data_IF_135045316580
#
_entry.id   IF_135045316580
#
_cell.length_a   1.000
_cell.length_b   1.000
_cell.length_c   1.000
_cell.angle_alpha   90.00
_cell.angle_beta   90.00
_cell.angle_gamma   90.00
#
_symmetry.space_group_name_H-M   'P 1'
#
loop_
_entity.id
_entity.type
_entity.pdbx_description
1 polymer ?
#
# COMPACT_ATOMS: atom_id res chain seq x y z
N UNK A 1 -16.63 -61.26 -1.04
CA UNK A 1 -15.95 -60.44 -1.64
C UNK A 1 -15.69 -59.49 -1.54
N UNK A 2 -14.84 -58.19 -1.62
CA UNK A 2 -14.68 -56.78 -1.14
C UNK A 2 -14.94 -56.06 -2.83
N UNK A 3 -14.06 -54.90 -2.24
CA UNK A 3 -13.63 -54.38 -3.23
C UNK A 3 -12.44 -54.35 -4.22
N UNK A 4 -11.09 -55.24 -3.88
CA UNK A 4 -10.18 -55.70 -4.51
C UNK A 4 -10.84 -56.83 -4.98
N UNK A 5 -11.57 -57.46 -4.51
CA UNK A 5 -12.02 -58.76 -5.59
C UNK A 5 -13.12 -58.67 -5.80
N UNK A 6 -14.05 -58.07 -7.19
CA UNK A 6 -15.64 -57.90 -7.47
C UNK A 6 -15.84 -59.03 -7.61
N UNK A 7 -14.89 -60.29 -7.94
CA UNK A 7 -15.49 -61.74 -8.35
C UNK A 7 -14.36 -62.63 -7.67
N UNK A 8 -14.97 -63.79 -7.37
CA UNK A 8 -14.86 -64.88 -7.09
C UNK A 8 -14.69 -66.05 -7.82
N UNK A 9 -13.12 -67.03 -8.11
CA UNK A 9 -13.38 -68.21 -9.09
C UNK A 9 -14.17 -69.36 -8.17
N UNK A 10 -15.12 -70.02 -8.57
CA UNK A 10 -15.28 -71.43 -7.86
C UNK A 10 -14.85 -72.26 -8.61
N UNK A 11 -14.32 -73.20 -7.52
CA UNK A 11 -14.28 -74.96 -8.71
C UNK A 11 -14.83 -76.14 -7.67
N UNK A 12 -14.77 -76.81 -8.77
CA UNK A 12 -15.83 -77.97 -8.12
C UNK A 12 -14.94 -79.30 -8.70
N UNK A 13 -14.67 -80.35 -7.94
CA UNK A 13 -13.71 -81.74 -8.56
C UNK A 13 -14.68 -82.70 -8.14
N UNK A 14 -13.85 -83.94 -8.59
CA UNK A 14 -14.19 -84.92 -7.92
C UNK A 14 -15.40 -86.00 -8.76
N UNK A 15 -15.87 -85.35 -10.00
CA UNK A 15 -16.67 -85.97 -10.81
C UNK A 15 -16.51 -85.69 -12.22
N UNK A 16 -17.13 -86.00 -13.17
CA UNK A 16 -16.86 -85.87 -14.90
C UNK A 16 -18.75 -84.84 -15.18
N UNK A 17 -19.19 -84.38 -14.41
CA UNK A 17 -20.08 -83.65 -14.97
C UNK A 17 -20.71 -82.94 -13.83
N UNK A 18 -20.99 -81.26 -14.07
CA UNK A 18 -21.18 -80.33 -13.22
C UNK A 18 -22.43 -79.49 -13.16
N UNK A 19 -23.33 -79.14 -12.51
CA UNK A 19 -24.79 -78.58 -12.84
C UNK A 19 -24.67 -77.03 -11.63
N UNK A 20 -24.14 -75.91 -11.98
CA UNK A 20 -24.46 -75.03 -10.93
C UNK A 20 -25.61 -74.49 -10.46
N UNK A 21 -25.96 -73.99 -9.36
CA UNK A 21 -27.21 -73.30 -9.13
C UNK A 21 -27.17 -72.07 -9.62
N UNK A 22 -28.22 -70.90 -9.74
CA UNK A 22 -28.25 -69.96 -10.15
C UNK A 22 -28.08 -69.81 -11.86
N UNK A 23 -28.08 -71.06 -12.23
CA UNK A 23 -27.73 -70.53 -14.05
C UNK A 23 -26.08 -70.37 -15.00
N UNK A 24 -25.27 -70.33 -13.52
CA UNK A 24 -23.81 -70.91 -13.60
C UNK A 24 -23.46 -71.35 -14.80
N UNK A 25 -23.73 -72.33 -15.14
CA UNK A 25 -23.80 -73.46 -16.46
C UNK A 25 -23.35 -74.92 -15.69
N UNK A 26 -22.18 -75.79 -16.55
CA UNK A 26 -22.18 -76.74 -16.39
C UNK A 26 -20.68 -76.75 -16.38
N UNK A 27 -19.96 -76.14 -16.29
CA UNK A 27 -17.99 -75.94 -16.22
C UNK A 27 -17.41 -76.90 -14.89
N UNK A 28 -16.39 -77.13 -15.06
CA UNK A 28 -16.07 -77.30 -13.37
C UNK A 28 -15.35 -76.19 -12.58
N UNK A 29 -15.23 -75.00 -13.09
CA UNK A 29 -15.30 -73.54 -12.46
C UNK A 29 -16.53 -72.90 -13.41
N UNK A 30 -16.46 -71.69 -12.48
CA UNK A 30 -17.41 -71.06 -12.71
C UNK A 30 -16.76 -69.71 -11.85
N UNK A 31 -17.02 -67.97 -12.67
CA UNK A 31 -16.59 -66.78 -11.46
C UNK A 31 -17.92 -66.07 -11.22
N UNK A 32 -18.58 -65.55 -10.30
CA UNK A 32 -19.19 -65.26 -9.68
C UNK A 32 -19.18 -63.68 -9.39
N UNK A 33 -19.82 -63.20 -9.40
CA UNK A 33 -20.05 -61.55 -9.05
C UNK A 33 -20.86 -60.84 -7.66
N UNK A 34 -21.59 -61.54 -7.79
CA UNK A 34 -22.68 -61.30 -6.73
C UNK A 34 -22.76 -62.51 -5.39
N UNK A 35 -22.98 -61.50 -4.06
CA UNK A 35 -23.34 -62.44 -2.71
C UNK A 35 -24.44 -62.95 -2.68
N UNK A 36 -24.37 -64.41 -2.34
CA UNK A 36 -25.57 -65.86 -2.24
C UNK A 36 -24.67 -66.85 -2.40
N UNK A 37 -25.96 -67.79 -1.85
CA UNK A 37 -25.67 -69.29 -1.95
C UNK A 37 -25.18 -69.77 -3.36
N UNK A 38 -24.41 -70.54 -3.50
CA UNK A 38 -23.91 -70.85 -4.74
C UNK A 38 -23.93 -72.66 -4.43
N UNK A 39 -24.81 -73.51 -5.08
CA UNK A 39 -24.55 -75.21 -4.95
C UNK A 39 -24.11 -75.58 -6.41
N UNK A 40 -23.74 -76.88 -6.52
CA UNK A 40 -22.87 -77.29 -7.22
C UNK A 40 -23.62 -79.06 -7.02
N UNK A 41 -24.38 -79.69 -7.91
CA UNK A 41 -24.57 -80.81 -8.36
C UNK A 41 -23.11 -81.61 -9.02
N UNK A 42 -22.26 -82.73 -8.61
CA UNK A 42 -21.49 -83.33 -9.09
C UNK A 42 -21.67 -84.53 -9.52
N UNK A 43 -21.87 -84.75 -10.61
CA UNK A 43 -21.59 -86.72 -11.11
C UNK A 43 -20.77 -86.97 -11.81
N UNK A 44 -20.44 -88.53 -10.95
CA UNK A 44 -19.26 -89.00 -11.69
C UNK A 44 -19.64 -90.17 -12.57
N UNK A 45 -18.11 -90.54 -13.13
CA UNK A 45 -18.62 -91.56 -14.61
C UNK A 45 -19.60 -93.06 -14.46
N UNK A 46 -20.31 -93.51 -12.53
CA UNK A 46 -20.96 -94.37 -12.56
C UNK A 46 -22.09 -93.70 -12.54
N UNK A 47 -22.13 -92.39 -12.50
CA UNK A 47 -23.83 -91.76 -12.33
C UNK A 47 -24.31 -91.69 -10.72
N UNK A 48 -23.15 -91.86 -10.07
CA UNK A 48 -23.82 -91.15 -8.78
C UNK A 48 -23.41 -89.54 -8.63
N UNK A 49 -24.16 -89.22 -7.53
CA UNK A 49 -24.13 -87.08 -7.60
C UNK A 49 -24.32 -87.28 -6.01
N UNK A 50 -23.74 -85.65 -6.13
CA UNK A 50 -23.66 -85.33 -4.90
C UNK A 50 -23.87 -83.71 -4.76
N UNK A 51 -24.06 -82.93 -3.91
CA UNK A 51 -24.26 -81.90 -3.73
C UNK A 51 -23.07 -80.97 -2.80
N UNK A 52 -22.26 -80.04 -3.29
CA UNK A 52 -22.01 -79.24 -2.41
C UNK A 52 -22.56 -77.53 -2.42
N UNK A 53 -22.19 -76.95 -1.41
CA UNK A 53 -22.84 -75.33 -1.55
C UNK A 53 -21.84 -74.68 -0.53
N UNK A 54 -21.64 -73.55 -0.93
CA UNK A 54 -20.86 -72.58 -0.11
C UNK A 54 -21.59 -70.91 -0.08
N UNK A 55 -22.01 -70.28 0.70
CA UNK A 55 -22.27 -68.95 1.11
C UNK A 55 -21.23 -67.91 0.84
N UNK A 56 -21.24 -67.05 0.19
CA UNK A 56 -20.47 -65.76 -0.46
C UNK A 56 -21.09 -64.44 0.05
N UNK A 57 -19.87 -64.28 1.09
CA UNK A 57 -20.62 -62.85 1.52
C UNK A 57 -19.96 -61.43 0.68
N UNK A 58 -20.49 -60.23 0.93
CA UNK A 58 -19.82 -59.07 0.02
C UNK A 58 -19.55 -58.05 1.62
N UNK A 59 -18.04 -57.15 1.59
CA UNK A 59 -18.07 -56.53 2.52
C UNK A 59 -17.63 -55.28 1.56
N UNK A 60 -18.30 -54.09 0.74
CA UNK A 60 -18.71 -52.91 0.47
C UNK A 60 -18.69 -51.58 1.14
N UNK A 61 -18.16 -51.64 2.62
CA UNK A 61 -18.38 -50.85 3.40
C UNK A 61 -17.14 -49.96 3.12
N UNK A 62 -17.19 -48.63 3.15
CA UNK A 62 -16.15 -47.87 3.03
C UNK A 62 -15.76 -47.37 4.24
N UNK A 63 -14.46 -46.77 4.04
CA UNK A 63 -13.82 -46.41 5.58
C UNK A 63 -14.11 -45.13 5.91
N UNK A 64 -14.46 -43.99 5.36
CA UNK A 64 -15.03 -42.86 5.24
C UNK A 64 -13.77 -41.90 5.08
N UNK A 65 -13.71 -40.68 5.01
CA UNK A 65 -12.89 -39.79 4.43
C UNK A 65 -13.55 -38.70 5.15
N UNK A 66 -12.57 -37.72 6.39
CA UNK A 66 -12.33 -36.64 6.76
C UNK A 66 -11.21 -35.82 6.70
N UNK A 67 -10.69 -34.78 6.37
CA UNK A 67 -9.95 -33.68 6.51
C UNK A 67 -10.36 -32.41 7.99
N UNK A 68 -9.79 -33.11 8.86
CA UNK A 68 -10.08 -31.80 9.98
C UNK A 68 -9.01 -30.78 9.70
N UNK A 69 -8.98 -29.69 10.33
CA UNK A 69 -8.34 -28.27 9.83
C UNK A 69 -7.76 -27.92 11.28
N UNK A 70 -6.75 -28.25 11.78
CA UNK A 70 -6.30 -27.84 12.94
C UNK A 70 -5.79 -26.72 12.65
N UNK A 71 -5.41 -25.89 11.99
CA UNK A 71 -4.94 -24.63 11.93
C UNK A 71 -6.01 -23.28 12.27
N UNK A 72 -6.89 -23.86 11.53
CA UNK A 72 -8.31 -23.12 12.07
C UNK A 72 -8.57 -22.27 11.16
N UNK A 73 -7.73 -21.89 9.81
CA UNK A 73 -8.02 -20.86 8.60
C UNK A 73 -7.77 -21.84 7.53
N UNK A 74 -7.65 -21.79 6.25
CA UNK A 74 -7.69 -21.90 5.14
C UNK A 74 -7.13 -21.51 3.91
N UNK A 75 -6.78 -19.78 4.55
CA UNK A 75 -5.67 -19.06 3.78
C UNK A 75 -4.76 -18.79 4.62
N UNK A 76 -3.80 -19.13 3.69
CA UNK A 76 -1.89 -19.04 4.40
C UNK A 76 -2.31 -17.28 3.80
N UNK A 77 -1.38 -16.33 4.78
CA UNK A 77 -0.86 -14.95 4.82
C UNK A 77 0.39 -15.13 5.90
N UNK A 78 1.01 -13.62 5.72
CA UNK A 78 2.31 -13.64 6.84
C UNK A 78 2.51 -14.31 7.85
N UNK A 79 1.52 -14.51 8.47
CA UNK A 79 1.19 -14.64 10.05
C UNK A 79 0.99 -16.22 9.72
N UNK A 80 0.27 -16.58 8.97
CA UNK A 80 -0.17 -18.12 8.51
C UNK A 80 0.53 -18.83 7.81
N UNK A 81 2.07 -19.15 7.57
CA UNK A 81 2.51 -19.55 6.52
C UNK A 81 2.20 -21.23 6.18
N UNK A 82 1.76 -21.82 7.16
CA UNK A 82 1.34 -23.74 6.85
C UNK A 82 0.15 -23.98 7.29
N UNK A 83 -0.41 -24.18 6.57
CA UNK A 83 -2.17 -25.36 7.50
C UNK A 83 -1.43 -26.35 7.63
N UNK A 84 -2.17 -27.02 8.80
CA UNK A 84 -1.92 -28.60 9.53
C UNK A 84 -3.45 -29.12 9.24
N UNK A 85 -3.79 -29.82 8.47
CA UNK A 85 -4.63 -30.39 8.87
C UNK A 85 -3.98 -31.72 8.83
N UNK A 86 -5.53 -32.94 9.50
CA UNK A 86 -5.09 -34.06 10.28
C UNK A 86 -6.82 -35.13 9.46
N UNK A 87 -6.29 -35.90 8.22
CA UNK A 87 -6.63 -37.08 7.82
C UNK A 87 -7.78 -37.99 9.10
N UNK A 88 -8.71 -38.04 9.06
CA UNK A 88 -9.60 -39.02 9.44
C UNK A 88 -10.09 -40.07 8.71
N UNK A 89 -10.14 -41.43 8.87
CA UNK A 89 -11.09 -42.52 8.34
C UNK A 89 -10.50 -43.77 8.89
N UNK A 90 -10.82 -45.18 8.37
CA UNK A 90 -10.80 -46.01 8.89
C UNK A 90 -9.81 -46.82 7.58
N UNK A 91 -8.81 -46.36 7.79
CA UNK A 91 -8.40 -47.32 6.27
C UNK A 91 -6.59 -46.60 5.80
N UNK A 92 -5.96 -46.86 5.43
CA UNK A 92 -4.76 -46.38 4.97
C UNK A 92 -5.19 -44.93 4.23
N UNK A 93 -4.29 -44.00 4.22
CA UNK A 93 -4.11 -42.58 3.68
C UNK A 93 -3.68 -42.76 2.57
N UNK A 94 -3.21 -41.25 1.86
CA UNK A 94 -2.99 -41.15 0.17
C UNK A 94 -3.56 -39.39 0.41
N UNK A 95 -2.31 -38.45 0.33
CA UNK A 95 -3.07 -37.12 -0.24
C UNK A 95 -2.26 -37.24 -1.58
N UNK A 96 -2.67 -36.28 -2.26
CA UNK A 96 -2.08 -35.88 -3.46
C UNK A 96 -1.41 -34.71 -3.59
N UNK A 97 -0.69 -34.71 -4.69
CA UNK A 97 0.68 -33.47 -4.35
C UNK A 97 1.66 -34.12 -3.79
N UNK A 98 1.74 -35.36 -3.53
CA UNK A 98 3.13 -35.86 -3.15
C UNK A 98 3.05 -35.88 -1.16
N UNK A 99 2.45 -35.63 -1.21
CA UNK A 99 2.11 -34.66 0.48
C UNK A 99 2.34 -36.47 1.27
N UNK A 100 2.40 -37.55 0.56
CA UNK A 100 2.49 -38.84 1.75
C UNK A 100 1.29 -39.38 2.03
N UNK A 101 1.56 -40.40 2.80
CA UNK A 101 0.19 -41.16 3.84
C UNK A 101 0.01 -41.08 4.95
N UNK A 102 0.81 -39.95 4.95
CA UNK A 102 0.63 -39.67 6.75
C UNK A 102 -0.79 -39.05 7.65
N UNK A 103 -1.13 -39.30 8.76
CA UNK A 103 -2.17 -38.66 8.66
C UNK A 103 -2.37 -36.99 9.44
N UNK A 104 -1.07 -36.79 9.60
CA UNK A 104 -1.09 -35.04 9.84
C UNK A 104 -0.38 -34.64 8.47
N UNK A 105 -0.37 -33.20 7.90
CA UNK A 105 0.07 -33.04 6.58
C UNK A 105 0.30 -31.48 7.01
N UNK A 106 1.07 -30.48 6.15
CA UNK A 106 1.31 -29.65 6.43
C UNK A 106 1.34 -28.69 5.13
N UNK A 107 0.66 -27.71 4.72
CA UNK A 107 0.83 -27.01 3.67
C UNK A 107 1.10 -25.56 3.50
N UNK A 108 1.91 -25.27 3.16
CA UNK A 108 2.57 -24.25 2.55
C UNK A 108 2.35 -23.54 1.20
N UNK A 109 1.59 -24.15 0.23
CA UNK A 109 1.60 -23.42 -1.09
C UNK A 109 -0.17 -23.63 -1.16
N UNK A 110 -1.00 -22.26 -1.93
CA UNK A 110 -2.41 -22.89 -1.87
C UNK A 110 -2.28 -23.66 -3.06
N UNK A 111 -3.83 -24.51 -3.31
CA UNK A 111 -3.93 -25.32 -3.75
C UNK A 111 -5.69 -26.25 -3.38
N UNK A 112 -5.97 -27.52 -4.29
CA UNK A 112 -6.67 -27.83 -3.71
C UNK A 112 -6.07 -29.07 -3.76
N UNK A 113 -6.02 -30.01 -2.38
CA UNK A 113 -5.94 -31.18 -1.87
C UNK A 113 -6.61 -31.88 -1.68
N UNK A 114 -6.17 -33.79 -1.85
CA UNK A 114 -7.68 -34.33 -2.16
C UNK A 114 -7.09 -35.56 -1.29
N UNK A 115 -7.44 -35.89 -0.46
CA UNK A 115 -7.41 -37.21 0.88
C UNK A 115 -8.29 -38.56 0.14
N UNK A 116 -7.92 -39.58 -0.10
CA UNK A 116 -8.17 -41.02 -0.42
C UNK A 116 -7.50 -41.92 0.87
N UNK A 117 -8.80 -42.17 1.73
CA UNK A 117 -8.61 -43.46 2.00
C UNK A 117 -8.95 -44.44 1.86
N UNK A 118 -8.66 -45.33 1.87
CA UNK A 118 -8.63 -47.42 1.42
C UNK A 118 -8.27 -48.04 2.82
N UNK A 119 -9.46 -48.69 2.57
CA UNK A 119 -10.00 -49.36 3.74
C UNK A 119 -9.25 -50.42 3.52
N UNK A 120 -9.26 -51.59 4.74
CA UNK A 120 -8.80 -53.24 4.52
C UNK A 120 -9.12 -54.42 3.41
N UNK A 121 -10.87 -53.95 3.03
CA UNK A 121 -11.59 -54.60 2.07
C UNK A 121 -11.17 -53.63 0.77
N UNK A 122 -10.13 -52.89 0.62
CA UNK A 122 -9.91 -52.28 -0.79
C UNK A 122 -11.35 -50.81 -1.05
N UNK A 123 -12.09 -51.01 -0.84
CA UNK A 123 -12.82 -49.71 -0.49
C UNK A 123 -12.23 -48.26 -0.27
N UNK A 124 -12.61 -47.21 -0.97
CA UNK A 124 -12.05 -45.98 -1.17
C UNK A 124 -12.83 -44.84 -0.88
N UNK A 125 -13.00 -43.78 -0.21
CA UNK A 125 -13.01 -42.78 0.42
C UNK A 125 -12.17 -41.66 -0.23
N UNK A 126 -13.00 -40.30 -0.44
CA UNK A 126 -12.34 -38.83 -0.64
C UNK A 126 -12.79 -38.12 -0.33
N UNK A 127 -11.84 -36.61 0.03
CA UNK A 127 -12.26 -36.24 0.74
C UNK A 127 -11.47 -34.73 0.15
N UNK A 128 -11.79 -33.44 0.14
CA UNK A 128 -10.61 -32.24 -0.46
C UNK A 128 -10.77 -31.35 0.41
N UNK A 129 -9.83 -30.51 0.15
CA UNK A 129 -9.85 -28.71 0.71
C UNK A 129 -9.23 -27.75 -0.05
N UNK A 130 -9.63 -26.85 -0.45
CA UNK A 130 -9.05 -25.81 -0.82
C UNK A 130 -8.39 -24.64 0.35
N UNK A 131 -6.85 -24.71 0.13
CA UNK A 131 -5.92 -23.74 0.47
C UNK A 131 -6.15 -22.58 -0.62
N UNK A 132 -6.39 -21.32 0.04
CA UNK A 132 -5.89 -20.27 -0.26
C UNK A 132 -4.56 -19.42 -0.41
N UNK A 133 -4.25 -18.19 -0.77
CA UNK A 133 -3.03 -17.57 -0.22
C UNK A 133 -3.75 -16.14 -0.34
N UNK A 134 -3.56 -15.34 0.80
CA UNK A 134 -3.79 -13.66 0.66
C UNK A 134 -2.79 -12.91 0.03
N UNK A 135 -3.30 -12.11 -1.43
CA UNK A 135 -2.82 -11.06 -1.90
C UNK A 135 -1.74 -10.70 -1.05
N UNK A 136 -0.42 -10.06 -1.54
CA UNK A 136 0.38 -9.39 -0.94
C UNK A 136 0.27 -7.61 -0.94
N UNK A 137 0.40 -7.27 0.67
CA UNK A 137 -0.19 -6.42 0.99
C UNK A 137 1.10 -4.96 0.71
N UNK A 138 0.70 -4.39 0.15
CA UNK A 138 1.47 -3.24 -0.45
C UNK A 138 0.78 -1.62 -0.62
N UNK A 139 1.93 -0.48 0.22
CA UNK A 139 1.29 0.14 0.32
C UNK A 139 1.97 1.28 -0.61
N UNK A 140 1.23 2.44 -1.19
CA UNK A 140 1.17 3.75 -2.11
C UNK A 140 0.82 4.92 -1.01
N UNK A 141 1.78 5.77 -1.25
CA UNK A 141 1.47 6.86 -0.98
C UNK A 141 1.96 8.37 -2.05
N UNK A 142 0.41 9.37 -2.42
CA UNK A 142 0.95 10.53 -3.16
C UNK A 142 0.20 11.81 -2.25
N UNK A 143 1.28 12.77 -2.54
CA UNK A 143 0.98 14.34 -2.12
C UNK A 143 0.37 15.35 -2.98
N UNK A 144 -0.22 16.27 -2.50
CA UNK A 144 -0.07 17.49 -3.52
C UNK A 144 1.07 18.37 -3.11
N UNK A 145 1.38 19.54 -4.00
CA UNK A 145 2.67 20.33 -3.82
C UNK A 145 2.21 21.23 -2.35
N UNK A 146 3.14 21.92 -1.91
CA UNK A 146 3.50 22.72 -0.91
C UNK A 146 3.43 24.23 -1.45
N UNK A 147 2.63 25.29 -1.78
CA UNK A 147 2.70 26.07 -2.57
C UNK A 147 3.64 27.51 -2.00
N UNK A 148 3.45 27.39 -0.87
CA UNK A 148 4.13 28.24 0.17
C UNK A 148 4.98 28.09 1.05
N UNK A 149 6.25 28.59 1.07
CA UNK A 149 7.24 27.66 2.40
C UNK A 149 6.74 28.34 3.38
N UNK A 150 6.93 26.85 4.65
CA UNK A 150 6.31 26.92 5.63
C UNK A 150 4.81 26.10 5.32
N UNK A 151 3.88 25.86 4.10
CA UNK A 151 2.95 25.45 4.60
C UNK A 151 2.80 23.74 4.43
N UNK A 152 1.17 22.98 4.31
CA UNK A 152 1.44 22.40 4.27
C UNK A 152 0.95 21.22 3.06
N UNK A 153 1.22 20.14 2.90
CA UNK A 153 0.91 19.15 1.73
C UNK A 153 -0.55 18.30 2.36
N UNK A 154 -1.22 17.39 1.36
CA UNK A 154 -2.12 17.07 1.76
C UNK A 154 -1.51 15.36 1.09
N UNK A 155 -1.24 14.55 2.05
CA UNK A 155 -0.73 12.99 1.87
C UNK A 155 -1.96 12.28 1.72
N UNK A 156 -2.05 11.27 0.93
CA UNK A 156 -2.34 9.96 0.62
C UNK A 156 -2.37 8.95 0.52
N UNK A 157 -2.15 8.17 1.05
CA UNK A 157 -2.21 6.82 1.80
C UNK A 157 -2.55 5.86 1.76
N UNK A 158 -2.69 4.66 0.44
CA UNK A 158 -3.43 3.18 0.06
C UNK A 158 -2.75 2.70 0.17
N UNK A 159 -3.79 1.39 0.03
CA UNK A 159 -3.30 -0.52 0.96
C UNK A 159 -3.76 -1.09 -0.30
N UNK A 160 -2.78 -1.74 -1.26
CA UNK A 160 -3.18 -2.82 -2.34
C UNK A 160 -2.80 -3.93 -1.99
N UNK A 161 -3.95 -5.10 -2.19
CA UNK A 161 -4.03 -6.57 -1.95
C UNK A 161 -4.18 -7.06 -0.20
N UNK A 162 -3.65 -7.64 0.52
CA UNK A 162 -3.80 -7.71 1.82
C UNK A 162 -4.91 -7.95 2.31
N UNK A 163 -5.26 -8.07 3.51
CA UNK A 163 -7.07 -8.26 3.97
C UNK A 163 -7.65 -7.11 4.79
N UNK A 164 -8.74 -6.85 4.59
CA UNK A 164 -9.02 -5.37 4.52
C UNK A 164 -9.83 -6.21 6.13
N UNK A 165 -9.95 -5.26 7.38
CA UNK A 165 -9.65 -3.45 7.25
C UNK A 165 -8.05 -3.64 7.58
N UNK A 166 -7.53 -2.24 7.05
CA UNK A 166 -6.52 -1.88 6.89
C UNK A 166 -6.00 -0.26 8.32
N UNK A 167 -4.93 -0.44 8.63
CA UNK A 167 -4.62 0.50 9.51
C UNK A 167 -3.15 1.17 9.19
N UNK A 168 -3.86 2.54 9.24
CA UNK A 168 -2.40 3.22 8.52
C UNK A 168 -2.60 3.81 7.28
N UNK A 169 -4.03 3.89 6.47
CA UNK A 169 -4.51 4.19 5.19
C UNK A 169 -5.24 5.32 5.53
N UNK A 170 -5.16 6.64 4.92
CA UNK A 170 -6.20 7.91 5.10
C UNK A 170 -5.23 9.01 4.20
N UNK A 171 -6.24 10.29 4.99
CA UNK A 171 -5.17 11.59 4.46
C UNK A 171 -4.76 11.65 5.76
N UNK A 172 -3.68 12.72 5.59
CA UNK A 172 -2.92 13.52 6.33
C UNK A 172 -1.94 14.87 6.10
N UNK A 173 -2.41 15.92 6.82
CA UNK A 173 -1.39 16.97 6.47
C UNK A 173 0.14 16.74 7.23
N UNK A 174 0.80 17.34 6.26
CA UNK A 174 2.12 17.19 6.77
C UNK A 174 2.65 18.46 5.81
N UNK A 175 3.77 18.83 6.93
CA UNK A 175 4.92 20.33 6.02
C UNK A 175 5.87 19.09 5.57
N UNK A 176 7.13 19.99 4.70
CA UNK A 176 7.70 19.81 4.10
C UNK A 176 9.01 18.73 4.76
N UNK A 177 9.49 17.58 4.27
CA UNK A 177 10.14 16.46 4.90
C UNK A 177 9.81 15.04 4.51
N UNK A 178 10.46 13.84 4.86
CA UNK A 178 10.17 12.74 4.06
C UNK A 178 9.02 11.82 5.54
N UNK A 179 8.30 11.58 5.01
CA UNK A 179 7.22 11.13 5.78
C UNK A 179 7.29 9.52 4.80
N UNK A 180 6.73 8.81 6.44
CA UNK A 180 7.13 7.29 6.22
C UNK A 180 5.77 7.19 7.09
N UNK A 181 5.12 6.05 6.02
CA UNK A 181 3.70 5.31 6.81
C UNK A 181 3.82 4.06 6.46
N UNK A 182 3.50 3.69 7.89
CA UNK A 182 3.09 1.81 7.98
C UNK A 182 1.45 1.51 8.00
N UNK A 183 1.20 0.44 7.46
CA UNK A 183 0.12 -0.23 6.89
C UNK A 183 0.34 -1.54 7.74
N UNK A 184 -1.14 -1.88 8.21
CA UNK A 184 -1.17 -3.06 8.79
C UNK A 184 -2.46 -3.68 8.42
N UNK A 185 -2.68 -4.65 7.79
CA UNK A 185 -3.94 -5.49 7.37
C UNK A 185 -4.50 -6.28 8.45
N UNK A 186 -5.72 -6.77 8.79
CA UNK A 186 -6.24 -7.62 9.51
C UNK A 186 -5.62 -8.77 9.44
N UNK A 187 -5.12 -9.79 9.26
CA UNK A 187 -4.09 -10.82 9.26
C UNK A 187 -2.83 -10.58 10.14
N UNK A 188 -2.64 -9.34 10.43
CA UNK A 188 -1.36 -8.85 10.84
C UNK A 188 -0.13 -8.28 9.86
N UNK A 189 -0.35 -8.23 8.49
CA UNK A 189 0.63 -8.34 7.97
C UNK A 189 1.34 -6.95 7.50
N UNK A 190 2.38 -6.48 7.32
CA UNK A 190 2.91 -4.95 7.41
C UNK A 190 3.60 -4.93 5.75
N UNK A 191 3.01 -3.24 5.55
CA UNK A 191 3.77 -3.07 4.00
C UNK A 191 3.91 -1.06 4.82
N UNK A 192 5.40 -1.02 3.79
CA UNK A 192 5.70 0.72 4.71
C UNK A 192 5.33 1.08 3.08
N UNK A 193 5.50 2.79 2.65
CA UNK A 193 5.36 3.29 1.79
C UNK A 193 6.13 5.12 2.43
N UNK A 194 7.46 5.31 1.89
CA UNK A 194 7.97 6.64 2.04
C UNK A 194 7.48 7.45 0.74
N UNK A 195 7.33 9.07 1.26
CA UNK A 195 7.40 9.94 0.15
C UNK A 195 7.93 11.30 0.76
N UNK A 196 8.42 11.85 -0.19
CA UNK A 196 9.35 13.10 -0.10
C UNK A 196 8.37 14.04 -0.23
N UNK A 197 7.79 15.06 0.71
CA UNK A 197 7.62 16.53 -0.01
C UNK A 197 8.20 17.54 0.10
N UNK A 198 8.75 18.23 -1.09
CA UNK A 198 9.27 19.23 -1.05
C UNK A 198 8.50 20.66 -1.28
N UNK A 199 9.14 21.67 -0.73
CA UNK A 199 8.63 23.16 -0.68
C UNK A 199 9.50 24.21 -1.47
N UNK A 200 9.05 25.35 -1.92
CA UNK A 200 9.29 26.67 -2.06
C UNK A 200 10.23 27.22 -1.62
N UNK A 201 11.87 27.60 -1.66
CA UNK A 201 12.34 28.51 -1.22
C UNK A 201 11.69 29.64 -0.22
N UNK A 202 11.94 30.23 0.66
CA UNK A 202 11.65 31.49 1.09
C UNK A 202 11.23 32.29 0.14
N UNK A 203 10.02 32.96 0.51
CA UNK A 203 10.15 34.63 -0.55
C UNK A 203 10.97 35.76 0.38
N UNK A 204 11.54 36.00 -0.57
CA UNK A 204 11.91 37.30 0.39
C UNK A 204 12.11 38.96 -0.77
N UNK A 205 12.24 39.58 0.06
CA UNK A 205 12.15 41.05 -0.76
C UNK A 205 13.29 41.82 0.09
N UNK A 206 14.02 43.04 -1.04
CA UNK A 206 14.92 43.78 -0.71
C UNK A 206 14.92 45.18 -1.52
N UNK A 207 14.94 46.24 -0.74
CA UNK A 207 14.32 47.37 -1.53
C UNK A 207 15.81 48.59 -0.75
N UNK A 208 16.22 49.43 -1.85
CA UNK A 208 17.09 50.50 -1.78
C UNK A 208 16.95 51.56 -2.77
N UNK A 209 17.37 52.21 -2.30
CA UNK A 209 17.56 53.86 -2.71
C UNK A 209 18.65 54.51 -3.00
N UNK A 210 18.42 55.85 -3.68
CA UNK A 210 19.39 56.62 -4.20
C UNK A 210 19.33 57.76 -3.54
N UNK A 211 19.74 58.51 -3.26
CA UNK A 211 19.85 59.69 -2.23
C UNK A 211 19.41 60.98 -3.10
N UNK A 212 18.54 61.69 -2.40
CA UNK A 212 17.64 62.44 -2.81
C UNK A 212 18.91 64.29 -2.86
N UNK A 213 19.15 64.42 -4.38
CA UNK A 213 20.52 65.21 -4.34
C UNK A 213 19.72 66.71 -4.25
N UNK A 214 18.61 66.89 -3.81
CA UNK A 214 17.84 68.49 -3.63
C UNK A 214 16.86 68.50 -3.03
N UNK A 215 16.28 69.22 -1.61
CA UNK A 215 15.32 69.34 -0.79
C UNK A 215 14.02 69.29 -1.74
N UNK A 216 13.07 68.67 -1.84
CA UNK A 216 11.84 68.73 -2.24
C UNK A 216 11.92 67.81 -3.35
N UNK A 217 13.55 66.79 -3.61
CA UNK A 217 13.53 66.13 -4.70
C UNK A 217 12.65 64.75 -4.51
N UNK A 218 12.82 63.81 -5.36
CA UNK A 218 12.77 62.47 -5.38
C UNK A 218 13.84 60.98 -5.44
N UNK A 219 13.83 60.08 -4.73
CA UNK A 219 15.26 58.88 -4.73
C UNK A 219 14.19 57.85 -6.07
N UNK A 220 15.12 57.60 -6.77
CA UNK A 220 14.96 56.44 -7.27
C UNK A 220 15.07 54.67 -6.09
N UNK A 221 14.05 54.07 -5.94
CA UNK A 221 13.67 53.07 -5.38
C UNK A 221 13.78 52.19 -6.25
N UNK A 222 14.16 50.58 -5.92
CA UNK A 222 14.31 49.62 -6.14
C UNK A 222 14.05 48.57 -5.31
N UNK A 223 13.12 47.56 -5.67
CA UNK A 223 12.48 47.12 -4.73
C UNK A 223 12.73 45.53 -5.59
N UNK A 224 13.02 44.27 -5.04
CA UNK A 224 13.54 42.94 -5.69
C UNK A 224 12.98 42.01 -4.50
N UNK A 225 13.13 40.94 -5.90
CA UNK A 225 12.71 39.53 -4.88
C UNK A 225 12.99 38.65 -5.05
N UNK A 226 13.55 37.31 -4.04
CA UNK A 226 14.03 36.09 -4.30
C UNK A 226 13.28 35.35 -3.58
N UNK A 227 13.41 33.52 -4.35
CA UNK A 227 13.02 32.68 -3.35
C UNK A 227 11.52 32.71 -4.01
N UNK A 228 10.12 31.95 -3.11
CA UNK A 228 8.93 31.55 -3.81
C UNK A 228 8.65 31.13 -4.96
N UNK A 229 7.81 31.21 -5.30
CA UNK A 229 6.81 31.13 -6.89
C UNK A 229 7.47 32.47 -8.12
N UNK A 230 8.25 32.47 -8.77
CA UNK A 230 7.86 33.32 -9.61
C UNK A 230 6.71 33.20 -11.08
N UNK A 231 5.93 34.30 -11.44
CA UNK A 231 6.60 35.55 -11.32
C UNK A 231 5.93 36.16 -9.88
N UNK A 232 7.02 37.43 -9.62
CA UNK A 232 6.87 38.46 -8.66
C UNK A 232 5.59 39.71 -9.11
N UNK A 233 4.99 39.85 -7.67
CA UNK A 233 4.37 41.62 -8.07
C UNK A 233 4.91 42.35 -6.73
N UNK A 234 4.47 43.49 -7.16
CA UNK A 234 5.04 44.74 -5.87
C UNK A 234 6.51 44.87 -6.20
N UNK A 235 7.43 44.77 -6.75
CA UNK A 235 8.74 44.56 -7.65
C UNK A 235 8.60 45.96 -9.05
N UNK A 236 9.88 46.46 -8.48
CA UNK A 236 10.26 47.22 -9.56
C UNK A 236 11.04 48.54 -8.91
N UNK A 237 10.32 49.75 -9.91
CA UNK A 237 11.36 51.01 -10.08
C UNK A 237 10.65 51.97 -9.49
N UNK A 238 10.57 52.68 -8.42
CA UNK A 238 9.62 53.63 -7.48
C UNK A 238 10.47 55.01 -7.64
N UNK A 239 9.24 55.79 -7.39
CA UNK A 239 9.81 57.38 -7.54
C UNK A 239 9.30 58.13 -5.95
N UNK A 240 10.30 58.22 -5.16
CA UNK A 240 9.84 58.81 -3.63
C UNK A 240 10.45 59.80 -3.47
N UNK A 241 9.59 60.55 -2.15
CA UNK A 241 10.16 61.69 -1.15
C UNK A 241 10.68 61.12 -0.60
N UNK A 242 11.12 61.97 0.67
CA UNK A 242 11.56 61.70 1.80
C UNK A 242 10.37 61.02 2.19
N UNK A 243 10.35 60.10 3.35
CA UNK A 243 9.69 59.35 3.48
C UNK A 243 9.90 57.72 3.93
N UNK A 244 9.14 57.10 4.94
CA UNK A 244 9.45 56.21 4.86
C UNK A 244 8.52 55.06 4.34
N UNK A 245 8.96 53.67 3.40
CA UNK A 245 8.26 53.46 1.94
C UNK A 245 8.13 51.71 2.56
N UNK A 246 6.93 50.86 2.87
CA UNK A 246 6.58 49.76 3.05
C UNK A 246 5.87 49.26 1.75
N UNK A 247 6.92 48.36 0.93
CA UNK A 247 6.43 47.54 -0.60
C UNK A 247 5.72 45.97 0.16
N UNK A 248 4.96 46.02 -0.42
CA UNK A 248 4.43 44.29 -0.15
C UNK A 248 4.65 43.39 -1.45
N UNK A 249 5.32 42.22 -1.23
CA UNK A 249 5.64 41.37 -2.57
C UNK A 249 4.82 40.59 -2.40
N UNK A 250 4.62 40.04 -3.42
CA UNK A 250 3.60 38.59 -3.66
C UNK A 250 4.05 37.54 -4.60
N UNK A 251 4.33 36.27 -4.66
CA UNK A 251 4.81 35.46 -5.31
C UNK A 251 3.69 34.90 -6.43
N UNK A 252 3.93 33.87 -7.56
CA UNK A 252 2.57 33.33 -8.18
C UNK A 252 1.88 32.46 -7.34
N UNK A 253 1.96 32.31 -6.45
CA UNK A 253 1.12 30.94 -5.47
C UNK A 253 0.46 32.12 -4.43
N UNK A 254 0.39 33.55 -4.58
CA UNK A 254 0.18 33.98 -3.39
C UNK A 254 0.64 34.24 -2.37
N UNK A 255 2.08 34.04 -2.06
CA UNK A 255 2.63 34.01 -0.99
C UNK A 255 2.90 35.31 -0.57
N UNK A 256 2.87 35.98 0.41
CA UNK A 256 3.18 37.45 0.82
C UNK A 256 4.62 37.63 1.26
N UNK A 257 5.68 38.79 1.43
CA UNK A 257 6.57 39.43 2.65
C UNK A 257 6.88 40.73 2.10
N UNK A 258 7.54 41.20 2.93
CA UNK A 258 7.68 42.74 2.74
C UNK A 258 9.05 43.16 2.84
N UNK A 259 9.46 44.42 2.38
CA UNK A 259 10.64 45.71 2.82
C UNK A 259 10.20 46.65 3.19
N UNK A 260 11.11 47.28 3.92
CA UNK A 260 10.56 48.53 4.40
C UNK A 260 11.90 49.62 4.06
N UNK A 261 12.04 50.61 3.76
CA UNK A 261 13.29 51.60 3.24
C UNK A 261 12.64 52.90 3.68
N UNK A 262 13.83 53.86 4.66
CA UNK A 262 13.22 55.23 4.68
C UNK A 262 14.24 55.82 3.80
N UNK A 263 13.62 56.78 2.99
CA UNK A 263 14.31 57.64 2.03
C UNK A 263 14.71 59.27 3.17
N UNK A 264 15.84 59.26 2.91
CA UNK A 264 15.82 60.62 3.76
C UNK A 264 16.41 61.57 2.90
N UNK A 265 16.50 63.46 2.46
CA UNK A 265 16.62 64.19 2.50
C UNK A 265 17.09 65.53 3.29
N UNK A 266 18.45 66.06 2.23
CA UNK A 266 18.77 67.43 3.11
C UNK A 266 17.70 68.16 3.76
N UNK A 267 18.36 69.36 5.01
CA UNK A 267 17.95 70.13 4.90
C UNK A 267 17.48 71.12 4.16
N UNK A 268 16.02 72.06 4.06
CA UNK A 268 16.25 73.14 2.79
C UNK A 268 17.59 73.57 2.93
N UNK A 269 17.83 74.69 1.80
CA UNK A 269 18.80 75.27 1.94
C UNK A 269 18.06 77.26 2.25
N UNK A 270 18.44 77.58 3.67
CA UNK A 270 17.94 78.78 3.78
C UNK A 270 18.97 79.94 3.23
N UNK A 271 18.70 81.12 3.55
CA UNK A 271 19.53 82.47 3.84
C UNK A 271 18.54 83.43 4.16
N UNK A 272 19.33 84.01 4.90
CA UNK A 272 19.33 85.07 5.77
C UNK A 272 20.22 86.20 5.64
N UNK A 273 19.49 87.30 5.81
CA UNK A 273 20.42 88.69 5.57
C UNK A 273 20.14 89.56 6.87
N UNK A 274 20.73 90.57 7.17
CA UNK A 274 20.73 91.36 8.21
C UNK A 274 21.50 92.44 7.90
N UNK A 275 21.32 93.70 8.40
CA UNK A 275 21.68 95.10 7.84
C UNK A 275 21.37 95.90 9.44
N UNK A 276 23.08 96.84 9.75
CA UNK A 276 23.30 97.54 10.55
C UNK A 276 22.45 98.72 10.48
N UNK A 277 21.95 99.34 11.71
CA UNK A 277 21.09 100.44 11.23
C UNK A 277 22.18 101.66 10.68
N UNK A 278 21.17 102.53 9.88
CA UNK A 278 21.74 104.10 9.39
C UNK A 278 22.30 104.71 10.29
N UNK A 279 23.10 105.45 11.06
CA UNK A 279 23.25 106.11 12.33
C UNK A 279 23.04 107.76 11.65
N UNK A 280 23.30 107.69 10.11
CA UNK A 280 22.57 109.45 10.06
C UNK A 280 22.24 109.34 8.50
N UNK A 281 21.63 110.76 8.27
CA UNK A 281 21.42 110.79 6.90
C UNK A 281 22.46 111.00 6.11
N UNK A 282 21.98 109.58 5.06
CA UNK A 282 23.30 109.75 4.35
C UNK A 282 24.50 108.83 4.48
N UNK A 283 24.31 107.78 5.48
CA UNK A 283 25.24 106.98 5.79
C UNK A 283 25.02 105.85 5.30
N UNK A 284 26.19 104.86 5.25
CA UNK A 284 26.27 103.16 4.88
C UNK A 284 25.61 102.40 5.73
N UNK A 285 25.04 101.62 5.74
CA UNK A 285 24.91 100.15 6.28
C UNK A 285 25.52 99.08 5.70
N UNK A 286 26.07 97.50 6.38
CA UNK A 286 26.81 96.76 5.87
C UNK A 286 25.68 95.63 6.31
N UNK A 287 25.34 95.31 4.83
CA UNK A 287 24.38 93.92 5.00
C UNK A 287 24.88 92.42 5.12
N UNK A 288 24.77 91.91 5.96
CA UNK A 288 25.53 90.64 5.87
C UNK A 288 24.97 89.75 5.57
N UNK A 289 24.85 88.39 4.58
CA UNK A 289 24.36 87.24 4.23
C UNK A 289 24.86 85.93 4.57
N UNK A 290 24.29 85.31 5.33
CA UNK A 290 24.26 83.95 5.56
C UNK A 290 23.55 82.59 5.30
N UNK A 291 23.89 81.49 4.98
CA UNK A 291 23.21 80.41 3.88
C UNK A 291 23.51 79.31 5.33
N UNK A 292 22.45 78.83 5.70
CA UNK A 292 22.38 77.45 6.24
C UNK A 292 21.46 76.11 5.22
N UNK A 293 21.53 74.70 5.70
CA UNK A 293 20.82 73.62 5.34
C UNK A 293 21.51 73.73 3.69
N UNK A 294 21.14 72.74 3.46
CA UNK A 294 21.61 72.33 2.00
C UNK A 294 22.75 71.41 1.58
N UNK A 295 23.17 71.03 0.85
CA UNK A 295 24.66 70.64 0.56
C UNK A 295 25.85 72.10 0.27
N UNK A 296 26.57 72.62 1.01
CA UNK A 296 27.69 73.53 0.73
C UNK A 296 28.70 73.17 -0.70
N UNK A 297 29.68 73.76 -0.54
CA UNK A 297 29.75 74.78 -0.30
C UNK A 297 28.80 76.27 -1.47
N UNK A 298 28.70 77.10 -0.34
CA UNK A 298 27.89 78.30 -0.94
C UNK A 298 28.42 79.15 -1.69
N UNK A 299 28.35 80.19 -3.16
CA UNK A 299 28.54 81.37 -3.38
C UNK A 299 27.44 82.14 -3.49
N UNK A 300 27.69 83.60 -3.22
CA UNK A 300 26.72 84.75 -3.15
C UNK A 300 27.71 85.73 -4.17
N UNK A 301 26.53 86.41 -4.37
CA UNK A 301 27.29 88.20 -5.09
C UNK A 301 26.12 89.15 -4.43
N UNK A 302 27.11 90.37 -3.84
CA UNK A 302 26.65 90.96 -3.25
C UNK A 302 26.66 92.59 -4.41
#
# INVERSE_FOLDING_TARGET
>A
MDCNHPAISLTAAGGVSYVWNNGLGNTASVNITSPGVYSVLVTDANGCSATAQISITQNLTTPGATIINQTGSTQLNCNTTSIHLTATGNGSYSWDGGLGNQADVYLTTPGTYTLTVTGVNGCTSVASVTITQSTVLTAGSTATDILCHGGNATVTVTANGGTAPFIGTGTFNVTAGTHTYNITDANGCTASTAITVSEPDALTAASSATAIACHGGNATVTVSASGGTAPYTGTGIFNEAAGTYTYNVTDANGCTTSTSITVTEQDALQATSSATAIACHGGNATVTVSASGGTGPYTGSG
#
